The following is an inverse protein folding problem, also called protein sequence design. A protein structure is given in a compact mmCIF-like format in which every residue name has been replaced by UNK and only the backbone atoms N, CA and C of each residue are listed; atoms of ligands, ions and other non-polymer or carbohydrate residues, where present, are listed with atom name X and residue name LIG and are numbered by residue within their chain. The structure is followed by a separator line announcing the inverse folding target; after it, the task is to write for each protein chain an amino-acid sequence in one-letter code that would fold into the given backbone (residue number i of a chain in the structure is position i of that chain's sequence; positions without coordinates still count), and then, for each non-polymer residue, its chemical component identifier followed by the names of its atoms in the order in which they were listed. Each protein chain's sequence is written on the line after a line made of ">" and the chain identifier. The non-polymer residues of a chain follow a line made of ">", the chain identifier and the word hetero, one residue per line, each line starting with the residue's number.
data_IF_739833596362
#
_entry.id   IF_739833596362
#
_cell.length_a   1.000
_cell.length_b   1.000
_cell.length_c   1.000
_cell.angle_alpha   90.00
_cell.angle_beta   90.00
_cell.angle_gamma   90.00
#
_symmetry.space_group_name_H-M   'P 1'
#
loop_
_entity.id
_entity.type
_entity.pdbx_description
1 polymer ?
#
# COMPACT_ATOMS: atom_id res chain seq x y z
N UNK A 1 -10.16 -2.17 -14.26
CA UNK A 1 -11.19 -3.43 -14.34
C UNK A 1 -10.07 -4.50 -14.18
N UNK A 2 -8.84 -5.04 -14.90
CA UNK A 2 -7.82 -5.89 -14.98
C UNK A 2 -7.66 -5.98 -13.41
N UNK A 3 -6.85 -5.23 -12.67
CA UNK A 3 -6.50 -5.03 -11.90
C UNK A 3 -7.11 -4.91 -10.61
N UNK A 4 -8.37 -4.11 -10.71
CA UNK A 4 -9.46 -4.43 -9.38
C UNK A 4 -10.16 -5.86 -9.26
N UNK A 5 -10.25 -6.68 -10.27
CA UNK A 5 -10.47 -7.94 -10.84
C UNK A 5 -9.15 -9.41 -10.22
N UNK A 6 -8.32 -8.69 -10.40
CA UNK A 6 -7.08 -9.15 -9.58
C UNK A 6 -7.23 -9.66 -8.13
N UNK A 7 -7.22 -7.73 -7.25
CA UNK A 7 -7.30 -7.24 -6.46
C UNK A 7 -8.19 -7.95 -5.45
N UNK A 8 -9.72 -7.91 -6.18
CA UNK A 8 -11.06 -9.13 -5.85
C UNK A 8 -10.82 -10.38 -5.76
N UNK A 9 -10.18 -11.03 -6.73
CA UNK A 9 -9.50 -12.46 -6.46
C UNK A 9 -8.85 -12.53 -5.59
N UNK A 10 -7.79 -12.15 -5.44
CA UNK A 10 -6.52 -12.29 -4.23
C UNK A 10 -7.50 -12.58 -2.83
N UNK A 11 -8.33 -11.39 -2.74
CA UNK A 11 -8.95 -11.25 -1.24
C UNK A 11 -10.11 -12.81 -1.02
N UNK A 12 -10.22 -12.96 -2.32
CA UNK A 12 -11.28 -13.91 -2.11
C UNK A 12 -10.63 -15.41 -1.84
N UNK A 13 -9.41 -15.37 -2.71
CA UNK A 13 -8.40 -16.73 -1.93
C UNK A 13 -7.99 -16.48 -0.40
N UNK A 14 -7.16 -15.27 -0.10
CA UNK A 14 -6.89 -15.19 0.99
C UNK A 14 -8.23 -15.62 2.30
N UNK A 15 -9.63 -15.09 2.05
CA UNK A 15 -10.60 -15.07 2.71
C UNK A 15 -10.37 -16.10 3.87
N UNK A 16 -10.55 -17.43 3.93
CA UNK A 16 -10.47 -18.40 4.64
C UNK A 16 -9.26 -18.16 5.69
N UNK A 17 -8.41 -17.45 5.78
CA UNK A 17 -6.92 -17.48 6.73
C UNK A 17 -7.73 -16.27 7.70
N UNK A 18 -8.42 -15.73 7.61
CA UNK A 18 -8.96 -14.49 8.35
C UNK A 18 -7.88 -13.79 8.84
N UNK A 19 -7.77 -13.48 10.06
CA UNK A 19 -6.87 -12.36 11.19
C UNK A 19 -5.67 -13.19 11.00
N UNK A 20 -5.43 -14.21 10.54
CA UNK A 20 -3.92 -15.04 10.65
C UNK A 20 -3.27 -13.98 9.33
N UNK A 21 -3.68 -13.17 8.50
CA UNK A 21 -2.81 -13.25 7.74
C UNK A 21 -3.47 -11.54 6.73
N UNK A 22 -3.53 -10.97 8.46
CA UNK A 22 -3.62 -9.65 8.77
C UNK A 22 -2.33 -8.82 9.17
N UNK A 23 -1.95 -7.61 8.79
CA UNK A 23 -2.36 -7.02 7.56
C UNK A 23 -1.53 -7.79 6.97
N UNK A 24 -1.85 -7.42 5.42
CA UNK A 24 -1.28 -7.85 4.29
C UNK A 24 -0.58 -6.70 4.23
N UNK A 25 1.04 -7.26 3.75
CA UNK A 25 1.88 -6.93 3.67
C UNK A 25 2.24 -6.14 1.89
N UNK A 26 2.30 -4.88 1.74
CA UNK A 26 2.34 -4.79 0.21
C UNK A 26 3.85 -4.20 0.13
N UNK A 27 4.55 -4.89 -0.22
CA UNK A 27 6.14 -4.23 -0.70
C UNK A 27 5.98 -3.57 -1.78
N UNK A 28 6.49 -2.49 -2.68
CA UNK A 28 6.65 -1.86 -3.33
C UNK A 28 8.25 -1.68 -4.17
N UNK A 29 8.42 -1.78 -5.38
CA UNK A 29 9.46 -1.78 -5.84
C UNK A 29 10.55 -0.80 -6.09
N UNK A 30 11.40 -0.47 -6.26
CA UNK A 30 12.38 0.94 -5.92
C UNK A 30 11.94 1.87 -6.96
N UNK A 31 11.59 1.14 -8.05
CA UNK A 31 11.01 1.73 -8.97
C UNK A 31 9.38 2.87 -8.65
N UNK A 32 8.64 2.21 -7.90
CA UNK A 32 7.60 3.13 -7.26
C UNK A 32 7.79 4.16 -6.53
N UNK A 33 8.07 5.21 -7.10
CA UNK A 33 8.25 7.03 -6.86
C UNK A 33 7.07 7.60 -6.36
N UNK A 34 7.47 9.21 -5.94
CA UNK A 34 6.79 9.46 -5.18
C UNK A 34 5.07 10.38 -6.13
N UNK A 35 5.39 10.25 -7.58
CA UNK A 35 4.63 10.89 -8.62
C UNK A 35 3.61 9.58 -8.90
N UNK A 36 3.46 8.64 -7.92
CA UNK A 36 2.29 7.46 -7.92
C UNK A 36 2.02 7.36 -6.88
N UNK A 37 1.93 8.34 -5.66
CA UNK A 37 1.35 7.92 -4.55
C UNK A 37 0.05 8.15 -5.01
N UNK A 38 -0.73 8.38 -5.63
CA UNK A 38 -2.35 8.76 -5.82
C UNK A 38 -2.92 7.20 -6.20
N UNK A 39 -1.81 6.66 -6.70
CA UNK A 39 -2.23 5.16 -7.28
C UNK A 39 -2.04 4.48 -6.16
N UNK A 40 -0.93 4.51 -4.99
CA UNK A 40 -0.83 3.77 -3.83
C UNK A 40 -2.03 4.01 -3.21
N UNK A 41 -2.87 5.09 -2.98
CA UNK A 41 -3.88 5.37 -1.93
C UNK A 41 -5.22 4.57 -2.54
N UNK A 42 -5.22 5.03 -3.73
CA UNK A 42 -6.43 3.85 -4.53
C UNK A 42 -6.17 2.86 -4.82
N UNK A 43 -5.17 1.84 -4.91
CA UNK A 43 -4.93 0.65 -4.12
C UNK A 43 -5.29 0.15 -2.83
N UNK A 44 -5.25 0.95 -1.40
CA UNK A 44 -4.87 0.51 -0.59
C UNK A 44 -6.56 0.79 0.04
N UNK A 45 -7.06 1.55 -0.89
CA UNK A 45 -8.69 1.98 -1.04
C UNK A 45 -9.37 0.58 -1.57
N UNK A 46 -9.09 0.27 -2.68
CA UNK A 46 -9.52 -1.03 -3.20
C UNK A 46 -9.69 -2.48 -2.71
N UNK A 47 -8.48 -2.46 -2.02
CA UNK A 47 -7.67 -3.88 -0.82
C UNK A 47 -8.70 -3.74 0.18
N UNK A 48 -9.45 -2.78 0.64
CA UNK A 48 -10.31 -2.77 1.54
C UNK A 48 -9.94 -4.03 2.68
N UNK A 49 -9.20 -4.38 3.09
CA UNK A 49 -8.56 -4.86 4.28
C UNK A 49 -7.42 -4.07 4.92
N UNK A 50 -6.95 -4.25 6.03
CA UNK A 50 -5.98 -3.45 6.64
C UNK A 50 -4.55 -3.71 5.63
N UNK A 51 -3.86 -3.07 5.40
CA UNK A 51 -2.24 -3.04 4.76
C UNK A 51 -1.07 -2.88 5.73
N UNK A 52 -0.64 -3.36 5.40
CA UNK A 52 1.34 -2.46 5.93
C UNK A 52 2.04 -2.31 4.62
N UNK A 53 2.61 -0.98 4.47
CA UNK A 53 3.18 -0.98 3.05
C UNK A 53 5.06 -0.82 3.46
N UNK A 54 5.61 -0.95 2.61
CA UNK A 54 7.03 -1.29 2.69
C UNK A 54 7.66 -0.56 0.96
N UNK A 55 8.08 0.96 0.86
CA UNK A 55 8.61 1.09 0.02
C UNK A 55 10.38 0.85 0.25
N UNK A 56 10.59 1.31 -0.94
CA UNK A 56 11.85 0.77 -1.40
C UNK A 56 13.02 2.54 -2.44
N UNK A 57 11.78 2.89 -2.94
CA UNK A 57 12.02 3.93 -3.52
C UNK A 57 13.22 5.31 -2.52
N UNK A 58 14.06 5.61 -3.15
CA UNK A 58 15.36 6.28 -2.08
C UNK A 58 14.32 7.81 -1.71
N UNK A 59 13.88 8.40 -2.35
CA UNK A 59 13.40 9.85 -2.32
C UNK A 59 12.56 9.84 -0.94
N UNK A 60 11.72 8.62 -0.83
CA UNK A 60 10.95 8.46 0.40
C UNK A 60 11.29 7.94 1.69
N UNK A 61 13.17 8.18 1.67
CA UNK A 61 14.12 8.41 2.83
C UNK A 61 14.80 9.90 2.77
N UNK A 62 14.48 10.30 1.97
CA UNK A 62 15.62 11.70 1.08
C UNK A 62 15.26 12.56 2.84
N UNK A 63 14.05 13.01 3.57
CA UNK A 63 13.83 13.50 4.39
C UNK A 63 13.34 14.77 4.02
N UNK A 64 12.72 14.45 2.74
CA UNK A 64 12.39 15.82 1.64
C UNK A 64 10.56 15.92 2.13
N UNK A 65 10.19 16.34 0.86
CA UNK A 65 8.82 16.43 0.82
C UNK A 65 7.89 15.17 0.33
N UNK A 66 8.68 14.73 -0.89
CA UNK A 66 8.15 13.02 -1.06
C UNK A 66 7.81 12.32 0.63
N UNK A 67 8.77 12.33 0.89
CA UNK A 67 9.10 11.44 1.74
C UNK A 67 7.68 11.61 3.58
N UNK A 68 7.28 12.81 2.81
CA UNK A 68 6.45 14.05 4.21
C UNK A 68 4.83 13.49 3.28
N UNK A 69 5.09 13.61 2.25
CA UNK A 69 3.69 13.24 1.55
C UNK A 69 3.28 11.77 1.67
N UNK A 70 4.02 10.98 1.54
CA UNK A 70 3.31 9.73 1.93
C UNK A 70 3.57 9.21 3.06
N UNK A 71 4.57 10.30 3.98
CA UNK A 71 3.97 9.81 5.63
C UNK A 71 2.28 9.81 6.13
N UNK A 72 2.05 11.47 5.82
CA UNK A 72 0.57 11.98 5.56
C UNK A 72 -0.38 11.04 4.87
N UNK A 73 -0.45 10.69 4.06
CA UNK A 73 -1.16 9.69 3.13
C UNK A 73 -0.96 8.49 4.21
N UNK A 74 -0.34 7.70 4.13
CA UNK A 74 -0.67 6.30 5.16
C UNK A 74 -1.31 6.90 6.58
N UNK A 75 -0.82 8.06 7.11
CA UNK A 75 -1.43 8.51 8.25
C UNK A 75 -2.81 8.70 8.14
N UNK A 76 -3.32 9.57 7.41
CA UNK A 76 -4.84 9.60 7.20
C UNK A 76 -5.52 8.10 7.14
N UNK A 77 -4.83 7.32 6.05
CA UNK A 77 -5.71 5.98 6.10
C UNK A 77 -5.33 4.69 7.03
N UNK A 78 -4.15 5.29 8.63
CA UNK A 78 -4.23 4.19 9.33
C UNK A 78 -3.62 3.07 9.16
N UNK A 79 -2.60 3.05 8.19
CA UNK A 79 -1.52 2.36 7.37
C UNK A 79 -0.46 2.57 8.17
N UNK A 80 0.12 1.06 8.43
CA UNK A 80 1.64 1.39 8.85
C UNK A 80 3.13 1.19 7.69
N UNK A 81 4.05 2.13 7.82
CA UNK A 81 5.10 2.19 6.99
C UNK A 81 6.01 1.12 7.81
N UNK A 82 6.75 0.15 6.90
CA UNK A 82 7.45 -0.94 7.46
C UNK A 82 9.01 -0.62 6.66
#
# INVERSE_FOLDING_TARGET
>A
REVEDLIRSFRTLLAPLGSRVTPFWLQLPASFGPARLDELAQLIETLDRPVAVEVRHAAFFAKGEEERALNRMLHERGVERI
#
